data_IF_543266317103
#
_entry.id   IF_543266317103
#
_cell.length_a   1.000
_cell.length_b   1.000
_cell.length_c   1.000
_cell.angle_alpha   90.00
_cell.angle_beta   90.00
_cell.angle_gamma   90.00
#
_symmetry.space_group_name_H-M   'P 1'
#
loop_
_entity.id
_entity.type
_entity.pdbx_description
1 polymer ?
#
# COMPACT_ATOMS: atom_id res chain seq x y z
N UNK A 1 -1.15 -5.20 6.93
CA UNK A 1 -0.67 -6.30 5.23
C UNK A 1 -0.38 -7.78 6.13
N UNK A 2 0.38 -8.11 6.89
CA UNK A 2 0.30 -9.42 7.38
C UNK A 2 -0.94 -10.53 7.18
N UNK A 3 -1.91 -9.56 8.30
CA UNK A 3 -3.34 -10.81 8.29
C UNK A 3 -4.09 -10.61 7.13
N UNK A 4 -4.13 -9.21 6.04
CA UNK A 4 -4.54 -9.09 4.62
C UNK A 4 -4.09 -10.23 4.11
N UNK A 5 -2.51 -9.58 3.49
CA UNK A 5 -1.93 -10.39 2.26
C UNK A 5 -1.57 -11.85 2.60
N UNK A 6 -1.73 -12.43 4.23
CA UNK A 6 -1.61 -13.60 4.30
C UNK A 6 0.03 -14.48 3.84
N UNK A 7 -0.18 -15.36 3.22
CA UNK A 7 1.03 -16.26 2.37
C UNK A 7 1.20 -15.62 1.43
N UNK A 8 0.87 -14.90 0.81
CA UNK A 8 1.61 -14.23 -0.24
C UNK A 8 2.79 -13.26 -0.01
N UNK A 9 2.89 -13.11 1.07
CA UNK A 9 3.97 -12.02 1.79
C UNK A 9 4.59 -13.41 2.60
N UNK A 10 5.98 -13.01 1.83
CA UNK A 10 7.27 -13.66 2.43
C UNK A 10 7.71 -13.19 3.62
N UNK A 11 8.19 -14.17 4.57
CA UNK A 11 8.16 -14.11 5.83
C UNK A 11 10.16 -14.35 5.91
N UNK A 12 10.44 -13.23 6.52
CA UNK A 12 11.68 -13.35 6.94
C UNK A 12 12.18 -14.25 7.94
N UNK A 13 13.24 -14.78 7.84
CA UNK A 13 13.72 -15.64 8.91
C UNK A 13 14.38 -14.40 9.63
N UNK A 14 14.54 -15.17 11.12
CA UNK A 14 15.69 -14.42 12.08
C UNK A 14 16.51 -13.35 11.74
N UNK A 15 17.90 -14.23 11.21
CA UNK A 15 18.59 -13.35 10.35
C UNK A 15 18.47 -12.20 9.44
N UNK A 16 17.71 -12.54 8.64
CA UNK A 16 17.13 -11.62 7.43
C UNK A 16 16.90 -10.84 7.96
N UNK A 17 15.74 -11.13 9.01
CA UNK A 17 15.03 -9.46 9.96
C UNK A 17 16.20 -8.57 10.42
N UNK A 18 16.92 -9.32 11.06
CA UNK A 18 18.64 -8.41 11.81
C UNK A 18 19.72 -7.54 10.65
N UNK A 19 19.51 -8.34 9.49
CA UNK A 19 19.85 -7.62 8.33
C UNK A 19 19.15 -6.19 7.43
N UNK A 20 18.36 -6.68 7.84
CA UNK A 20 17.14 -4.99 7.33
C UNK A 20 16.91 -4.09 7.98
N UNK A 21 16.89 -4.42 9.62
CA UNK A 21 16.33 -3.63 10.65
C UNK A 21 17.70 -2.38 10.66
N UNK A 22 17.21 -1.55 10.42
CA UNK A 22 18.37 -0.55 10.87
C UNK A 22 19.09 -0.18 10.04
N UNK A 23 19.37 -0.71 8.64
CA UNK A 23 20.44 -0.92 7.34
C UNK A 23 19.93 0.43 6.55
N UNK A 24 19.84 1.20 7.07
CA UNK A 24 19.63 2.84 6.46
C UNK A 24 20.19 4.01 7.56
N UNK A 25 20.76 4.77 6.89
CA UNK A 25 21.51 6.15 7.19
C UNK A 25 20.45 7.24 7.12
N UNK A 26 19.85 7.05 6.38
CA UNK A 26 18.60 7.95 6.07
C UNK A 26 17.72 7.92 5.12
N UNK A 27 16.63 8.56 4.91
CA UNK A 27 15.32 8.07 4.19
C UNK A 27 15.52 9.07 3.08
N UNK A 28 15.13 9.23 1.65
CA UNK A 28 14.98 9.77 0.37
C UNK A 28 13.57 9.30 -0.01
N UNK A 29 12.70 10.50 0.47
CA UNK A 29 11.55 10.82 -0.10
C UNK A 29 11.41 11.11 -1.92
N UNK A 30 10.61 10.19 -2.24
CA UNK A 30 9.96 10.61 -3.85
C UNK A 30 8.76 11.06 -3.70
N UNK A 31 8.47 12.43 -3.66
CA UNK A 31 6.59 13.33 -3.25
C UNK A 31 6.21 13.91 -4.77
N UNK A 32 5.24 12.94 -5.51
CA UNK A 32 5.03 13.64 -6.55
C UNK A 32 3.45 13.42 -6.50
N UNK A 33 2.11 13.30 -5.49
CA UNK A 33 1.04 13.64 -5.69
C UNK A 33 0.60 13.29 -4.41
N UNK A 34 -0.48 13.90 -3.93
CA UNK A 34 -1.40 13.21 -2.63
C UNK A 34 -2.91 12.89 -3.50
N UNK A 35 -3.10 11.71 -3.01
CA UNK A 35 -4.71 11.08 -3.49
C UNK A 35 -5.22 11.15 -2.01
N UNK A 36 -6.37 11.70 -2.40
CA UNK A 36 -7.87 11.04 -1.31
C UNK A 36 -8.35 9.58 -1.79
N UNK A 37 -8.12 8.85 -0.49
CA UNK A 37 -9.05 7.66 -0.01
C UNK A 37 -10.30 8.29 0.47
N UNK A 38 -11.23 6.79 1.00
CA UNK A 38 -11.79 6.37 1.83
C UNK A 38 -12.28 4.99 2.14
N UNK A 39 -12.16 4.51 3.48
CA UNK A 39 -12.55 2.99 3.44
C UNK A 39 -13.37 2.31 2.87
N UNK A 40 -12.68 0.97 2.45
CA UNK A 40 -13.51 0.07 1.44
C UNK A 40 -13.21 -1.75 1.95
N UNK A 41 -12.92 -1.35 3.51
CA UNK A 41 -13.00 -2.68 4.02
C UNK A 41 -13.93 -3.38 3.99
N UNK A 42 -15.64 -3.29 3.84
CA UNK A 42 -16.31 -4.02 4.00
C UNK A 42 -16.40 -4.51 2.36
N UNK A 43 -15.56 -4.26 1.49
CA UNK A 43 -16.02 -4.42 -0.05
C UNK A 43 -15.61 -5.84 0.05
N UNK A 44 -16.68 -6.96 -0.59
CA UNK A 44 -16.27 -8.49 -0.92
C UNK A 44 -15.28 -8.42 -1.81
N UNK A 45 -13.72 -9.58 -1.45
CA UNK A 45 -13.08 -10.00 -2.24
C UNK A 45 -13.13 -10.36 -3.38
N UNK A 46 -14.67 -9.69 -4.27
CA UNK A 46 -14.90 -10.35 -5.55
C UNK A 46 -13.81 -10.41 -6.77
N UNK A 47 -12.75 -11.18 -6.82
CA UNK A 47 -11.48 -11.14 -7.82
C UNK A 47 -10.42 -11.80 -7.05
N UNK A 48 -9.55 -12.56 -7.77
CA UNK A 48 -8.26 -12.45 -8.07
C UNK A 48 -7.41 -11.67 -6.86
N UNK A 49 -6.44 -11.98 -5.57
CA UNK A 49 -5.92 -11.26 -5.02
C UNK A 49 -4.84 -10.64 -5.56
N UNK A 50 -5.14 -8.94 -5.34
CA UNK A 50 -3.93 -8.05 -5.94
C UNK A 50 -3.78 -6.42 -4.81
N UNK A 51 -2.47 -6.07 -5.31
CA UNK A 51 -2.09 -4.40 -4.72
C UNK A 51 -3.14 -4.09 -4.18
N UNK A 52 -4.24 -3.32 -5.26
CA UNK A 52 -4.99 -2.62 -4.62
C UNK A 52 -6.41 -3.12 -4.03
N UNK A 53 -6.66 -4.38 -3.82
CA UNK A 53 -7.88 -4.90 -3.15
C UNK A 53 -7.19 -5.53 -1.40
N UNK A 54 -5.74 -5.40 -1.65
CA UNK A 54 -5.35 -5.87 -0.29
C UNK A 54 -5.52 -4.33 0.06
N UNK A 55 -5.04 -3.06 0.12
CA UNK A 55 -5.11 -2.05 0.60
C UNK A 55 -6.80 -1.87 1.51
N UNK A 56 -7.83 -2.15 0.92
CA UNK A 56 -8.96 -1.77 0.89
C UNK A 56 -9.51 -0.52 1.03
N UNK A 57 -9.30 -0.04 0.66
CA UNK A 57 -9.48 1.40 0.05
C UNK A 57 -10.10 1.98 -1.17
N UNK A 58 -11.24 2.84 -1.17
CA UNK A 58 -11.85 3.47 -2.30
C UNK A 58 -10.71 5.11 -2.79
N UNK A 59 -10.20 4.84 -3.94
CA UNK A 59 -9.75 6.52 -4.22
C UNK A 59 -10.38 7.28 -4.95
N UNK A 60 -10.56 8.14 -4.02
CA UNK A 60 -12.12 9.37 -4.72
C UNK A 60 -10.80 10.30 -5.35
N UNK A 61 -10.30 10.20 -6.56
CA UNK A 61 -10.13 11.56 -7.36
C UNK A 61 -10.97 12.21 -8.11
N UNK A 62 -11.41 13.46 -7.43
CA UNK A 62 -12.40 14.60 -8.60
C UNK A 62 -11.92 14.24 -10.17
N UNK A 63 -12.77 13.43 -11.16
CA UNK A 63 -12.39 13.56 -12.54
C UNK A 63 -13.08 14.89 -13.18
N UNK A 64 -12.00 16.09 -13.33
CA UNK A 64 -12.37 17.61 -13.76
C UNK A 64 -11.31 18.31 -12.63
N UNK A 65 -10.40 18.23 -11.91
CA UNK A 65 -9.99 19.52 -11.17
C UNK A 65 -8.17 19.78 -11.68
N UNK A 66 -7.77 18.83 -12.82
CA UNK A 66 -6.62 19.32 -12.90
C UNK A 66 -6.22 20.05 -14.66
N UNK A 67 -7.55 20.51 -14.94
CA UNK A 67 -7.12 21.55 -16.25
C UNK A 67 -7.36 23.25 -15.62
N UNK A 68 -7.52 23.61 -14.73
CA UNK A 68 -7.95 25.06 -13.73
C UNK A 68 -6.05 25.56 -13.38
N UNK A 69 -5.67 25.75 -14.00
CA UNK A 69 -4.84 27.10 -14.09
C UNK A 69 -4.12 27.08 -15.06
#
# INVERSE_FOLDING_TARGET
MKKRVGTRLPSFTKRQSQLVKGSSDFIGLNHYFTIYIQDDSNKSTIGPPDFNLDMAVKFSGSTLDAFDQ
#
